data_IF_705758145491
#
_entry.id   IF_705758145491
#
_cell.length_a   1.000
_cell.length_b   1.000
_cell.length_c   1.000
_cell.angle_alpha   90.00
_cell.angle_beta   90.00
_cell.angle_gamma   90.00
#
_symmetry.space_group_name_H-M   'P 1'
#
loop_
_entity.id
_entity.type
_entity.pdbx_description
1 polymer ?
#
# COMPACT_ATOMS: atom_id res chain seq x y z
N UNK A 1 -31.20 -1.28 14.00
CA UNK A 1 -30.23 -2.05 13.48
C UNK A 1 -30.46 -3.31 13.06
N UNK A 2 -30.81 -3.75 11.63
CA UNK A 2 -31.16 -5.14 11.47
C UNK A 2 -30.09 -5.86 11.73
N UNK A 3 -30.25 -6.80 12.18
CA UNK A 3 -29.39 -8.25 12.30
C UNK A 3 -29.44 -8.51 11.18
N UNK A 4 -28.42 -8.67 10.51
CA UNK A 4 -27.95 -9.34 8.99
C UNK A 4 -27.85 -10.79 9.42
N UNK A 5 -28.69 -11.30 8.94
CA UNK A 5 -28.26 -13.22 9.02
C UNK A 5 -27.58 -13.59 8.87
N UNK A 6 -27.20 -14.69 9.87
CA UNK A 6 -26.34 -15.44 10.08
C UNK A 6 -25.49 -16.40 8.90
N UNK A 7 -24.81 -15.66 7.65
CA UNK A 7 -24.37 -16.19 6.37
C UNK A 7 -23.20 -17.09 7.40
N UNK A 8 -23.54 -18.60 6.59
CA UNK A 8 -22.74 -19.65 7.34
C UNK A 8 -21.48 -19.69 6.98
N UNK A 9 -20.48 -19.94 8.21
CA UNK A 9 -18.81 -19.37 8.13
C UNK A 9 -18.12 -20.49 7.23
N UNK A 10 -17.24 -19.51 6.56
CA UNK A 10 -16.43 -19.68 5.32
C UNK A 10 -15.06 -20.21 5.76
N UNK A 11 -14.07 -21.07 5.20
CA UNK A 11 -12.48 -21.31 4.95
C UNK A 11 -12.46 -19.75 3.95
N UNK A 12 -11.80 -18.92 4.28
CA UNK A 12 -11.15 -17.99 3.06
C UNK A 12 -9.79 -18.27 2.66
N UNK A 13 -9.56 -17.83 1.82
CA UNK A 13 -7.50 -17.78 1.67
C UNK A 13 -7.54 -16.31 0.78
N UNK A 14 -6.73 -15.57 1.20
CA UNK A 14 -5.89 -14.22 1.19
C UNK A 14 -4.08 -14.55 0.08
N UNK A 15 -4.12 -14.59 -0.61
CA UNK A 15 -2.87 -14.94 -1.22
C UNK A 15 -2.58 -13.55 -2.23
N UNK A 16 -0.75 -13.14 -1.50
CA UNK A 16 0.06 -12.03 -1.94
C UNK A 16 0.60 -12.89 -2.38
N UNK A 17 1.37 -12.68 -3.57
CA UNK A 17 2.81 -12.94 -4.30
C UNK A 17 3.53 -12.31 -4.56
N UNK A 18 3.56 -10.97 -4.11
CA UNK A 18 4.66 -10.18 -4.92
C UNK A 18 5.12 -10.11 -3.58
N UNK A 19 6.80 -10.10 -3.99
CA UNK A 19 8.14 -10.37 -3.51
C UNK A 19 8.81 -8.91 -3.14
N UNK A 20 9.64 -8.56 -2.42
CA UNK A 20 10.93 -7.79 -2.56
C UNK A 20 9.89 -6.18 -2.46
N UNK A 21 9.67 -5.37 -0.94
CA UNK A 21 9.53 -4.33 -1.14
C UNK A 21 7.73 -3.94 -0.25
N UNK A 22 7.41 -4.70 -0.54
CA UNK A 22 6.02 -4.63 0.02
C UNK A 22 5.73 -5.51 1.27
N UNK A 23 5.54 -4.43 2.10
CA UNK A 23 5.54 -4.52 3.91
C UNK A 23 6.68 -5.22 4.49
N UNK A 24 7.30 -4.41 5.27
CA UNK A 24 8.08 -5.18 6.36
C UNK A 24 6.95 -5.53 7.32
N UNK A 25 7.13 -6.50 7.67
CA UNK A 25 6.38 -6.95 9.17
C UNK A 25 6.61 -5.72 10.39
N UNK A 26 5.18 -5.58 10.79
CA UNK A 26 4.83 -4.12 10.85
C UNK A 26 5.09 -3.04 11.16
N UNK A 27 5.43 -2.76 9.63
CA UNK A 27 5.99 -1.23 9.14
C UNK A 27 4.98 -0.32 8.53
N UNK A 28 3.84 -0.88 7.93
CA UNK A 28 3.06 -0.07 7.20
C UNK A 28 1.49 -1.27 7.31
N UNK A 29 0.19 -0.20 6.93
CA UNK A 29 -1.21 -0.93 7.04
C UNK A 29 -1.46 -1.69 5.93
N UNK A 30 -1.12 -3.09 6.40
CA UNK A 30 -1.39 -4.18 4.62
C UNK A 30 -2.83 -4.15 4.57
N UNK A 31 -3.44 -4.01 3.05
CA UNK A 31 -4.69 -4.30 2.36
C UNK A 31 -4.80 -5.56 2.60
N UNK A 32 -4.06 -6.69 2.69
CA UNK A 32 -4.57 -8.17 2.65
C UNK A 32 -4.96 -7.93 3.94
N UNK A 33 -4.20 -7.53 5.06
CA UNK A 33 -4.07 -7.64 6.80
C UNK A 33 -5.65 -7.17 6.66
N UNK A 34 -5.84 -6.04 6.44
CA UNK A 34 -7.12 -4.97 6.69
C UNK A 34 -8.55 -5.73 5.83
N UNK A 35 -8.17 -6.47 4.72
CA UNK A 35 -9.22 -7.04 4.05
C UNK A 35 -9.86 -8.49 5.15
N UNK A 36 -8.70 -9.05 5.47
CA UNK A 36 -8.39 -10.67 6.36
C UNK A 36 -9.09 -10.11 7.81
N UNK A 37 -8.88 -9.17 8.29
CA UNK A 37 -9.84 -8.36 9.45
C UNK A 37 -11.22 -8.33 9.21
N UNK A 38 -11.62 -7.98 8.24
CA UNK A 38 -12.84 -7.24 7.80
C UNK A 38 -13.92 -8.71 7.67
N UNK A 39 -13.04 -9.90 6.85
CA UNK A 39 -13.85 -11.19 7.19
C UNK A 39 -13.84 -11.89 7.88
N UNK A 40 -12.71 -11.60 9.01
CA UNK A 40 -13.20 -12.73 9.97
C UNK A 40 -13.77 -11.46 11.01
N UNK A 41 -14.04 -10.50 10.84
CA UNK A 41 -14.89 -10.04 12.00
C UNK A 41 -16.23 -10.49 11.64
N UNK A 42 -16.48 -10.93 10.18
CA UNK A 42 -17.72 -11.37 9.75
C UNK A 42 -18.29 -12.85 9.59
N UNK A 43 -17.45 -13.36 10.54
CA UNK A 43 -17.52 -14.67 10.98
C UNK A 43 -16.51 -15.96 10.12
N UNK A 44 -16.31 -15.16 9.64
CA UNK A 44 -15.20 -16.53 8.44
C UNK A 44 -14.06 -16.99 9.12
N UNK A 45 -13.23 -17.80 8.69
CA UNK A 45 -11.66 -18.18 9.06
C UNK A 45 -11.17 -17.93 8.36
N UNK A 46 -10.30 -16.86 8.05
CA UNK A 46 -9.23 -16.43 7.04
C UNK A 46 -7.84 -16.64 7.28
N UNK A 47 -7.02 -17.49 5.91
CA UNK A 47 -5.39 -17.61 5.71
C UNK A 47 -5.22 -16.54 5.24
N UNK A 48 -4.15 -15.98 5.17
CA UNK A 48 -2.81 -14.91 4.55
C UNK A 48 -2.26 -15.43 4.14
N UNK A 49 -2.04 -16.22 3.08
CA UNK A 49 -0.81 -16.71 2.12
C UNK A 49 0.23 -15.75 1.95
N UNK A 50 1.03 -15.23 2.74
CA UNK A 50 1.98 -13.59 2.04
C UNK A 50 3.91 -14.54 1.66
N UNK A 51 3.88 -14.20 0.46
CA UNK A 51 5.86 -14.41 0.35
C UNK A 51 6.42 -13.30 0.94
N UNK A 52 7.37 -14.01 0.95
CA UNK A 52 8.96 -13.26 1.44
C UNK A 52 9.75 -13.88 1.00
N UNK A 53 10.96 -13.20 1.28
CA UNK A 53 12.42 -13.63 0.75
C UNK A 53 12.54 -14.82 0.45
N UNK A 54 13.42 -15.70 0.00
CA UNK A 54 13.44 -17.24 0.35
C UNK A 54 14.65 -17.02 1.15
N UNK A 55 15.64 -16.48 1.25
CA UNK A 55 16.23 -16.10 2.69
C UNK A 55 15.47 -16.50 3.72
N UNK A 56 14.60 -15.69 4.11
CA UNK A 56 13.64 -16.07 5.09
C UNK A 56 12.86 -16.96 5.87
N UNK A 57 12.76 -17.01 7.19
CA UNK A 57 12.25 -18.28 7.63
C UNK A 57 10.61 -17.54 7.50
N UNK A 58 9.67 -19.32 6.67
CA UNK A 58 8.35 -19.84 7.35
C UNK A 58 7.88 -19.31 8.49
N UNK A 59 6.94 -18.93 8.64
CA UNK A 59 6.02 -18.34 9.95
C UNK A 59 4.67 -18.45 9.96
N UNK A 60 3.91 -18.76 10.79
CA UNK A 60 2.72 -18.35 10.91
C UNK A 60 2.62 -17.45 11.57
N UNK A 61 1.49 -16.78 11.81
CA UNK A 61 1.22 -15.80 12.41
C UNK A 61 -0.29 -15.50 13.27
N UNK A 62 -0.86 -16.13 14.43
CA UNK A 62 -1.72 -15.65 14.64
C UNK A 62 -2.51 -14.06 14.84
N UNK A 63 -2.87 -13.56 14.30
CA UNK A 63 -3.24 -12.21 13.92
C UNK A 63 -4.49 -11.70 15.18
N UNK A 64 -6.00 -12.44 15.13
CA UNK A 64 -6.78 -12.61 15.58
C UNK A 64 -7.39 -14.01 15.65
N UNK A 65 -8.36 -14.30 16.41
CA UNK A 65 -8.90 -15.58 16.53
C UNK A 65 -9.41 -16.01 15.37
N UNK A 66 -9.68 -15.81 14.00
CA UNK A 66 -10.31 -16.14 13.19
C UNK A 66 -9.43 -15.62 12.03
N UNK A 67 -8.73 -15.49 12.14
CA UNK A 67 -7.45 -14.46 11.07
C UNK A 67 -5.56 -15.37 11.40
N UNK A 68 -5.10 -15.64 10.37
CA UNK A 68 -3.96 -16.61 10.41
C UNK A 68 -3.40 -15.36 9.03
N UNK A 69 -1.38 -15.12 9.49
CA UNK A 69 -1.00 -14.91 8.19
C UNK A 69 0.08 -15.82 8.22
N UNK A 70 0.13 -16.53 6.94
CA UNK A 70 1.35 -17.52 7.09
C UNK A 70 2.32 -17.04 5.58
N UNK A 71 3.90 -16.36 6.13
CA UNK A 71 4.52 -16.02 5.63
C UNK A 71 5.63 -17.39 5.08
N UNK A 72 5.27 -17.08 3.71
CA UNK A 72 5.85 -18.40 3.09
C UNK A 72 7.25 -18.20 2.11
N UNK A 73 8.55 -18.22 2.20
CA UNK A 73 9.67 -18.59 1.45
C UNK A 73 9.24 -18.38 -0.69
N UNK A 74 9.43 -17.88 -0.99
CA UNK A 74 8.61 -17.94 -2.27
C UNK A 74 10.32 -17.94 -3.29
N UNK A 75 9.81 -18.67 -4.30
CA UNK A 75 10.96 -18.72 -5.41
C UNK A 75 10.38 -17.52 -6.27
N UNK A 76 11.30 -16.88 -6.98
CA UNK A 76 10.64 -15.32 -7.62
C UNK A 76 11.47 -14.82 -8.40
N UNK A 77 10.66 -14.59 -10.15
CA UNK A 77 11.33 -13.76 -10.33
C UNK A 77 10.86 -11.97 -10.70
N UNK A 78 12.06 -11.18 -10.04
CA UNK A 78 11.92 -10.00 -9.87
C UNK A 78 10.66 -10.11 -8.38
N UNK A 79 9.81 -9.05 -8.68
CA UNK A 79 8.69 -9.20 -7.78
C UNK A 79 7.45 -9.85 -8.23
N UNK A 80 7.70 -11.14 -8.99
CA UNK A 80 6.60 -11.95 -8.97
C UNK A 80 7.23 -13.19 -8.41
N UNK A 81 6.51 -13.79 -7.27
CA UNK A 81 6.57 -14.96 -6.46
C UNK A 81 6.06 -16.36 -7.12
N UNK A 82 6.69 -17.24 -6.80
CA UNK A 82 6.17 -18.55 -7.17
C UNK A 82 5.19 -19.64 -5.81
N UNK A 83 3.96 -19.66 -6.05
CA UNK A 83 3.47 -19.84 -4.88
C UNK A 83 2.95 -21.62 -5.17
N UNK A 84 3.98 -22.35 -3.89
CA UNK A 84 3.89 -23.76 -4.23
C UNK A 84 2.32 -24.40 -3.66
N UNK A 85 1.40 -24.58 -4.17
CA UNK A 85 0.42 -24.97 -4.15
C UNK A 85 0.01 -26.14 -2.89
N UNK A 86 1.24 -26.56 -2.61
CA UNK A 86 1.00 -27.74 -1.34
C UNK A 86 0.82 -26.88 -0.13
N UNK A 87 1.09 -25.34 0.28
CA UNK A 87 0.79 -24.63 1.10
C UNK A 87 -0.62 -24.42 1.39
N UNK A 88 -1.43 -24.67 -0.18
CA UNK A 88 -3.04 -23.69 -0.20
C UNK A 88 -3.64 -24.66 0.82
N UNK A 89 -4.67 -24.84 1.15
CA UNK A 89 -5.94 -25.33 2.04
C UNK A 89 -6.68 -25.91 1.10
N UNK A 90 -7.03 -27.37 0.71
CA UNK A 90 -7.43 -27.52 -0.10
C UNK A 90 -9.00 -27.53 0.56
N UNK A 91 -9.56 -27.14 1.85
CA UNK A 91 -10.90 -26.72 2.10
C UNK A 91 -11.16 -25.50 1.94
N UNK A 92 -10.50 -24.74 1.79
CA UNK A 92 -10.70 -23.20 0.95
C UNK A 92 -12.19 -23.05 0.13
N UNK A 93 -12.66 -22.11 0.75
CA UNK A 93 -14.42 -21.72 -0.44
C UNK A 93 -14.20 -20.70 -1.20
N UNK A 94 -12.87 -19.94 -0.64
CA UNK A 94 -12.89 -18.89 -1.81
C UNK A 94 -11.29 -18.36 -1.61
N UNK A 95 -10.45 -18.51 -3.08
CA UNK A 95 -8.95 -17.76 -3.04
C UNK A 95 -9.06 -16.25 -3.61
N UNK A 96 -8.82 -15.38 -2.53
CA UNK A 96 -8.29 -13.65 -3.21
C UNK A 96 -7.35 -13.95 -3.35
N UNK A 97 -6.74 -13.49 -4.21
CA UNK A 97 -5.34 -13.42 -5.13
C UNK A 97 -5.05 -11.73 -5.49
N UNK A 98 -3.94 -10.78 -4.42
CA UNK A 98 -3.67 -9.96 -4.98
C UNK A 98 -2.76 -10.11 -6.40
N UNK A 99 -3.80 -9.40 -6.99
CA UNK A 99 -3.19 -10.39 -8.77
C UNK A 99 -2.14 -9.25 -9.53
N UNK A 100 -2.60 -8.29 -9.48
CA UNK A 100 -1.82 -7.06 -10.18
C UNK A 100 -1.47 -7.51 -11.49
N UNK A 101 0.04 -7.24 -11.77
CA UNK A 101 0.59 -8.01 -12.49
C UNK A 101 0.82 -9.56 -12.71
N UNK A 102 0.47 -10.33 -11.41
CA UNK A 102 1.34 -11.67 -11.44
C UNK A 102 1.86 -12.41 -12.46
N UNK A 103 2.42 -12.72 -12.81
CA UNK A 103 2.98 -13.79 -13.85
C UNK A 103 2.33 -15.17 -13.30
N UNK A 104 2.98 -15.72 -12.31
CA UNK A 104 2.74 -17.16 -11.59
C UNK A 104 1.32 -17.57 -11.34
N UNK A 105 0.52 -16.43 -11.29
CA UNK A 105 -0.95 -17.07 -10.82
C UNK A 105 -1.42 -18.33 -12.02
N UNK A 106 -1.78 -18.50 -13.16
CA UNK A 106 -1.83 -19.51 -13.77
C UNK A 106 -1.62 -20.93 -13.14
N UNK A 107 -0.70 -21.45 -12.44
CA UNK A 107 -0.63 -22.68 -11.72
C UNK A 107 -1.77 -22.87 -10.60
N UNK A 108 -1.66 -21.36 -9.97
CA UNK A 108 -3.06 -21.39 -8.76
C UNK A 108 -4.09 -21.07 -9.17
N UNK A 109 -4.27 -20.68 -10.13
CA UNK A 109 -6.08 -20.83 -10.94
C UNK A 109 -6.15 -22.44 -11.45
N UNK A 110 -5.30 -22.93 -11.77
CA UNK A 110 -5.34 -24.62 -12.41
C UNK A 110 -5.41 -25.03 -10.92
N UNK A 111 -4.69 -24.99 -9.84
CA UNK A 111 -5.03 -25.45 -8.42
C UNK A 111 -6.47 -25.39 -7.86
N UNK A 112 -6.92 -24.50 -8.03
CA UNK A 112 -8.19 -24.16 -7.63
C UNK A 112 -9.41 -24.76 -8.80
N UNK A 113 -9.30 -24.28 -10.00
CA UNK A 113 -10.26 -25.26 -10.60
C UNK A 113 -10.31 -26.62 -10.56
N UNK A 114 -9.14 -26.93 -10.45
CA UNK A 114 -9.12 -28.70 -10.20
C UNK A 114 -10.17 -29.31 -9.09
N UNK A 115 -10.05 -27.74 -7.61
CA UNK A 115 -10.97 -28.60 -6.64
C UNK A 115 -12.11 -28.17 -6.56
N UNK A 116 -12.32 -27.09 -7.53
CA UNK A 116 -13.53 -26.25 -7.68
C UNK A 116 -13.51 -25.50 -6.41
N UNK A 117 -12.73 -24.26 -5.94
CA UNK A 117 -12.38 -23.82 -5.45
C UNK A 117 -12.61 -21.96 -5.74
N UNK A 118 -13.60 -21.35 -6.26
CA UNK A 118 -13.43 -19.86 -6.39
C UNK A 118 -12.16 -18.67 -6.00
N UNK A 119 -11.90 -18.46 -7.64
CA UNK A 119 -10.74 -17.86 -7.36
C UNK A 119 -11.00 -15.93 -7.88
N UNK A 120 -10.71 -15.68 -7.15
CA UNK A 120 -11.10 -13.99 -7.41
C UNK A 120 -9.83 -13.15 -7.34
N UNK A 121 -9.50 -12.54 -8.29
CA UNK A 121 -8.41 -11.55 -8.25
C UNK A 121 -9.02 -9.98 -7.65
N UNK A 122 -7.79 -9.42 -7.17
CA UNK A 122 -8.09 -8.06 -6.53
C UNK A 122 -6.54 -7.51 -7.32
N UNK A 123 -7.47 -6.72 -8.43
CA UNK A 123 -6.14 -5.60 -8.97
C UNK A 123 -6.00 -4.37 -9.01
N UNK A 124 -4.90 -3.73 -8.49
CA UNK A 124 -4.32 -2.10 -8.54
C UNK A 124 -4.25 -1.99 -9.88
N UNK A 125 -3.22 -2.44 -10.39
CA UNK A 125 -2.86 -2.40 -11.71
C UNK A 125 -2.20 -3.47 -12.51
N UNK A 126 -2.84 -3.55 -14.10
CA UNK A 126 -2.46 -4.34 -14.93
C UNK A 126 -1.22 -4.15 -16.03
N UNK A 127 -0.76 -3.43 -15.79
CA UNK A 127 0.87 -3.46 -16.68
C UNK A 127 1.64 -2.80 -15.86
N UNK A 128 3.12 -2.98 -16.10
CA UNK A 128 4.34 -2.22 -15.90
C UNK A 128 4.16 -0.97 -16.33
N UNK A 129 4.28 0.41 -15.49
CA UNK A 129 4.37 1.62 -15.62
C UNK A 129 5.77 1.83 -16.34
N UNK A 130 6.78 0.65 -16.44
CA UNK A 130 8.01 0.75 -17.28
C UNK A 130 8.08 0.65 -18.64
N UNK A 131 8.69 1.21 -19.60
CA UNK A 131 8.83 0.40 -21.06
C UNK A 131 10.26 0.39 -21.48
N UNK A 132 10.61 -0.44 -20.49
CA UNK A 132 12.30 -0.83 -20.64
C UNK A 132 11.71 -2.43 -21.49
N UNK A 133 12.45 -3.26 -22.14
CA UNK A 133 12.75 -4.35 -22.58
C UNK A 133 11.85 -5.48 -21.32
N UNK A 134 12.29 -5.37 -20.64
CA UNK A 134 11.96 -6.53 -19.53
C UNK A 134 10.79 -6.55 -19.30
N UNK A 135 9.79 -5.21 -19.13
CA UNK A 135 8.09 -4.92 -18.63
C UNK A 135 7.66 -5.22 -20.27
N UNK A 136 7.91 -5.24 -21.36
CA UNK A 136 7.26 -5.61 -22.39
C UNK A 136 7.67 -6.98 -22.53
N UNK A 137 8.64 -7.96 -22.14
CA UNK A 137 8.36 -9.25 -21.89
C UNK A 137 7.36 -10.07 -20.97
N UNK A 138 7.44 -9.25 -19.98
CA UNK A 138 6.26 -9.45 -18.49
C UNK A 138 5.04 -8.96 -18.81
N UNK A 139 4.77 -7.94 -19.48
CA UNK A 139 3.70 -7.73 -19.79
C UNK A 139 3.01 -9.06 -21.00
N UNK A 140 4.08 -9.51 -22.29
CA UNK A 140 3.03 -10.59 -22.87
C UNK A 140 3.00 -12.03 -21.89
N UNK A 141 3.94 -11.74 -20.87
CA UNK A 141 3.92 -13.08 -19.96
C UNK A 141 2.09 -13.25 -19.45
N UNK A 142 2.27 -12.12 -19.03
CA UNK A 142 1.12 -12.03 -18.19
C UNK A 142 -0.12 -11.58 -19.20
N UNK A 143 0.08 -11.40 -20.26
CA UNK A 143 -1.16 -11.51 -21.14
C UNK A 143 -1.46 -13.03 -21.79
N UNK A 144 -0.54 -13.58 -22.18
CA UNK A 144 -0.42 -15.07 -21.80
C UNK A 144 -0.88 -15.91 -21.33
N UNK A 145 -1.03 -15.79 -20.03
CA UNK A 145 -1.35 -16.15 -18.72
C UNK A 145 -2.51 -15.37 -18.01
N UNK A 146 -2.20 -14.78 -17.34
CA UNK A 146 -2.94 -14.64 -16.07
C UNK A 146 -4.04 -13.47 -16.61
N UNK A 147 -3.77 -12.54 -17.62
CA UNK A 147 -4.89 -11.47 -18.27
C UNK A 147 -6.16 -12.52 -18.48
N UNK A 148 -5.80 -13.88 -19.41
CA UNK A 148 -7.11 -14.62 -20.03
C UNK A 148 -7.79 -15.28 -18.69
N UNK A 149 -7.18 -15.66 -17.94
CA UNK A 149 -8.01 -16.13 -16.04
C UNK A 149 -9.06 -14.74 -15.77
N UNK A 150 -8.08 -13.72 -15.56
CA UNK A 150 -9.21 -12.13 -15.48
C UNK A 150 -10.44 -12.59 -16.37
N UNK A 151 -10.10 -12.45 -18.01
CA UNK A 151 -11.64 -12.82 -18.93
C UNK A 151 -12.62 -13.72 -18.37
N UNK A 152 -12.00 -14.65 -17.22
CA UNK A 152 -13.55 -15.76 -17.37
C UNK A 152 -13.51 -16.11 -15.78
N UNK A 153 -13.22 -15.08 -14.95
CA UNK A 153 -12.83 -15.05 -13.16
C UNK A 153 -13.69 -14.00 -13.00
N UNK A 154 -14.24 -14.30 -11.39
CA UNK A 154 -14.43 -12.31 -10.74
C UNK A 154 -13.13 -12.18 -10.53
N UNK A 155 -13.49 -10.27 -10.80
CA UNK A 155 -12.34 -9.48 -10.46
C UNK A 155 -12.43 -8.50 -10.08
N UNK A 156 -12.08 -7.83 -9.01
CA UNK A 156 -12.20 -6.77 -8.41
C UNK A 156 -10.82 -5.49 -8.41
N UNK A 157 -11.76 -4.85 -8.76
CA UNK A 157 -10.78 -3.62 -9.30
C UNK A 157 -10.84 -2.53 -7.72
N UNK A 158 -8.97 -2.51 -7.70
CA UNK A 158 -8.88 -1.39 -6.58
C UNK A 158 -9.07 0.10 -7.04
N UNK A 159 -9.44 0.35 -8.03
CA UNK A 159 -9.81 2.01 -7.81
C UNK A 159 -10.97 1.83 -9.52
N UNK A 160 -11.25 3.39 -10.10
CA UNK A 160 -11.90 3.37 -10.77
C UNK A 160 -11.18 3.26 -12.20
N UNK A 161 -9.79 3.39 -12.01
CA UNK A 161 -8.96 3.83 -13.40
C UNK A 161 -8.25 2.33 -13.22
N UNK A 162 -8.04 1.33 -12.68
CA UNK A 162 -7.79 0.23 -12.35
C UNK A 162 -8.87 -0.63 -13.18
N UNK A 163 -10.48 -0.25 -12.90
CA UNK A 163 -11.11 -1.17 -14.16
C UNK A 163 -11.49 -0.41 -15.21
N UNK A 164 -10.94 0.69 -15.85
CA UNK A 164 -10.92 1.11 -16.94
C UNK A 164 -9.85 0.14 -17.75
N UNK A 165 -8.78 0.07 -17.00
CA UNK A 165 -7.37 -0.15 -17.74
C UNK A 165 -7.96 -1.52 -17.83
N UNK A 166 -8.75 -2.62 -16.85
CA UNK A 166 -8.73 -4.02 -17.12
C UNK A 166 -9.95 -4.16 -18.53
N UNK A 167 -10.94 -2.91 -18.15
CA UNK A 167 -11.34 -2.82 -19.51
C UNK A 167 -11.19 -2.81 -20.62
N UNK A 168 -9.98 -2.14 -21.24
CA UNK A 168 -9.41 -1.72 -22.19
C UNK A 168 -9.05 -3.08 -22.29
N UNK A 169 -7.94 -3.46 -21.32
CA UNK A 169 -7.24 -5.07 -21.54
C UNK A 169 -8.72 -6.06 -22.03
N UNK A 170 -9.93 -5.90 -21.82
CA UNK A 170 -11.19 -6.76 -22.40
C UNK A 170 -11.39 -7.40 -21.04
N UNK A 171 -11.69 -6.95 -20.48
CA UNK A 171 -12.15 -7.34 -18.89
C UNK A 171 -13.50 -6.80 -18.15
N UNK A 172 -14.57 -6.12 -18.93
CA UNK A 172 -15.44 -5.10 -18.79
C UNK A 172 -15.95 -5.73 -17.54
N UNK A 173 -16.47 -7.23 -16.44
CA UNK A 173 -16.73 -7.26 -15.74
C UNK A 173 -15.91 -7.16 -14.31
N UNK A 174 -15.63 -6.53 -14.26
CA UNK A 174 -14.22 -5.97 -13.32
C UNK A 174 -15.68 -5.11 -12.44
N UNK A 175 -15.15 -5.31 -11.23
CA UNK A 175 -16.30 -4.98 -10.16
C UNK A 175 -15.49 -3.83 -9.02
N UNK A 176 -15.57 -2.33 -9.03
CA UNK A 176 -14.55 -1.82 -8.32
C UNK A 176 -14.89 -2.28 -6.92
N UNK A 177 -13.81 -2.64 -5.95
CA UNK A 177 -13.92 -2.99 -5.08
C UNK A 177 -12.64 -2.28 -4.46
N UNK A 178 -12.85 -0.98 -3.89
CA UNK A 178 -12.19 -0.15 -3.14
C UNK A 178 -10.82 -0.84 -2.15
N UNK A 179 -9.39 -0.25 -2.11
CA UNK A 179 -8.91 -0.53 -0.27
C UNK A 179 -9.35 0.33 0.11
N UNK A 180 -10.11 -0.63 1.72
CA UNK A 180 -9.89 0.04 2.77
C UNK A 180 -9.03 0.79 3.94
N UNK A 181 -8.71 1.44 4.28
CA UNK A 181 -8.02 1.80 5.61
C UNK A 181 -8.43 0.75 6.92
N UNK A 182 -7.65 0.12 7.16
CA UNK A 182 -7.82 -0.52 8.33
C UNK A 182 -7.57 -0.10 9.81
N UNK A 183 -9.14 0.40 10.03
CA UNK A 183 -9.04 1.84 11.14
C UNK A 183 -9.06 1.09 12.88
N UNK A 184 -9.14 0.01 12.75
CA UNK A 184 -8.65 -0.95 13.77
C UNK A 184 -7.34 -0.58 14.80
N UNK A 185 -6.35 -0.90 13.57
CA UNK A 185 -4.60 -0.96 14.28
C UNK A 185 -4.51 0.68 14.34
N UNK A 186 -5.35 1.70 13.90
CA UNK A 186 -5.34 3.37 13.96
C UNK A 186 -5.30 3.82 15.64
N UNK A 187 -4.39 4.72 16.44
CA UNK A 187 -4.83 5.51 17.13
C UNK A 187 -5.96 5.82 17.13
N UNK A 188 -6.66 5.81 18.16
CA UNK A 188 -8.04 6.61 18.59
C UNK A 188 -8.17 7.48 19.91
N UNK A 189 -8.72 8.45 20.19
CA UNK A 189 -8.96 9.51 21.01
C UNK A 189 -7.87 9.83 21.44
N UNK A 190 -7.04 10.52 20.41
CA UNK A 190 -5.77 11.24 20.83
C UNK A 190 -5.98 12.86 21.51
N UNK A 191 -5.37 12.66 22.76
CA UNK A 191 -5.30 14.05 23.48
C UNK A 191 -5.48 15.25 22.35
N UNK A 192 -6.11 16.47 22.94
CA UNK A 192 -6.10 17.35 22.18
C UNK A 192 -4.45 18.38 22.40
N UNK A 193 -3.70 18.22 23.41
CA UNK A 193 -2.54 18.61 23.35
C UNK A 193 -1.61 17.96 22.78
N UNK A 194 -2.31 16.73 22.41
CA UNK A 194 -0.40 15.68 22.06
C UNK A 194 0.10 16.50 20.96
N UNK A 195 -0.59 16.89 19.96
CA UNK A 195 -0.07 17.49 19.23
C UNK A 195 1.74 18.15 19.60
N UNK A 196 1.30 19.24 20.40
CA UNK A 196 2.40 20.04 21.34
C UNK A 196 3.29 19.47 21.85
N UNK A 197 2.72 18.26 22.51
CA UNK A 197 3.41 17.04 23.48
C UNK A 197 4.48 16.23 22.59
N UNK A 198 4.19 15.79 21.33
CA UNK A 198 4.86 15.15 20.09
C UNK A 198 6.08 15.84 19.91
N UNK A 199 5.69 17.27 19.10
CA UNK A 199 6.72 18.54 18.77
C UNK A 199 7.70 18.84 19.58
N UNK A 200 7.45 18.71 20.72
CA UNK A 200 8.44 19.05 21.74
C UNK A 200 9.60 17.87 22.11
N UNK A 201 8.65 16.34 22.14
CA UNK A 201 9.59 15.42 22.40
C UNK A 201 10.46 15.27 21.03
N UNK A 202 10.42 15.68 19.94
CA UNK A 202 10.79 15.55 18.32
C UNK A 202 11.37 16.32 18.37
N UNK A 203 11.82 17.87 19.41
CA UNK A 203 12.51 18.74 18.88
C UNK A 203 12.26 19.90 17.56
N UNK A 204 10.84 19.77 18.08
CA UNK A 204 10.20 21.16 17.19
C UNK A 204 9.59 22.03 18.04
N UNK A 205 9.77 23.18 17.55
CA UNK A 205 8.64 24.69 17.91
C UNK A 205 7.49 24.70 17.73
N UNK A 206 6.87 25.10 18.71
CA UNK A 206 5.06 25.56 18.62
C UNK A 206 4.94 25.87 17.28
N UNK A 207 5.84 27.39 16.78
CA UNK A 207 5.56 27.98 15.13
C UNK A 207 6.18 27.38 14.55
N UNK A 208 6.28 26.02 14.34
CA UNK A 208 7.22 25.31 13.19
C UNK A 208 5.54 25.05 12.30
N UNK A 209 6.09 24.86 11.22
CA UNK A 209 4.98 24.08 10.10
C UNK A 209 5.73 23.29 9.48
N UNK A 210 5.08 21.96 10.14
CA UNK A 210 5.70 20.72 10.17
C UNK A 210 5.20 20.12 8.85
N UNK A 211 6.10 19.69 7.05
CA UNK A 211 5.39 18.43 6.43
C UNK A 211 5.88 17.31 6.25
N UNK A 212 5.92 16.72 6.66
CA UNK A 212 5.48 14.88 6.20
C UNK A 212 5.57 14.30 4.87
N UNK A 213 6.74 13.37 4.68
CA UNK A 213 6.44 12.39 3.82
C UNK A 213 6.68 11.16 4.00
N UNK A 214 5.85 10.38 3.76
CA UNK A 214 5.57 8.68 4.28
C UNK A 214 5.90 7.80 3.22
N UNK A 215 6.53 7.02 2.99
CA UNK A 215 7.15 6.36 1.30
C UNK A 215 8.53 5.28 1.51
N UNK A 216 8.63 4.63 0.59
CA UNK A 216 9.64 3.86 0.37
C UNK A 216 10.39 4.61 -0.36
N UNK A 217 11.94 5.34 -0.10
CA UNK A 217 12.79 5.68 -0.38
C UNK A 217 13.12 5.80 -2.01
N UNK A 218 12.50 5.13 -3.18
CA UNK A 218 12.68 5.15 -4.40
C UNK A 218 12.80 6.12 -5.73
N UNK A 219 13.11 5.96 -6.35
CA UNK A 219 12.78 6.93 -7.66
C UNK A 219 11.11 7.14 -7.69
N UNK A 220 10.35 6.42 -7.88
CA UNK A 220 9.13 6.81 -8.42
C UNK A 220 8.17 7.75 -7.25
N UNK A 221 8.73 7.32 -5.94
CA UNK A 221 8.66 8.16 -4.78
C UNK A 221 8.76 9.66 -4.72
N UNK A 222 9.96 9.82 -5.48
CA UNK A 222 10.85 10.88 -5.79
C UNK A 222 11.09 11.76 -4.43
N UNK A 223 12.15 11.22 -4.15
CA UNK A 223 12.46 11.55 -2.24
C UNK A 223 13.40 12.85 -2.77
N UNK A 224 13.96 12.89 -3.82
CA UNK A 224 15.18 13.67 -4.01
C UNK A 224 14.42 15.01 -4.34
N UNK A 225 13.41 15.13 -5.30
CA UNK A 225 12.32 16.49 -5.48
C UNK A 225 11.80 16.99 -4.67
N UNK A 226 11.54 16.21 -3.26
CA UNK A 226 10.95 16.97 -2.63
C UNK A 226 12.37 17.35 -1.74
N UNK A 227 13.23 17.58 -1.52
CA UNK A 227 14.12 18.58 -1.25
C UNK A 227 14.42 19.70 -2.10
N UNK A 228 14.35 19.19 -3.93
CA UNK A 228 14.39 20.66 -4.12
C UNK A 228 13.03 21.31 -4.26
N UNK A 229 12.13 20.76 -4.12
CA UNK A 229 10.61 21.63 -3.49
C UNK A 229 10.53 22.15 -2.23
N UNK A 230 11.53 21.74 -0.93
CA UNK A 230 11.46 22.06 0.54
C UNK A 230 12.39 23.46 0.11
N UNK A 231 13.82 23.36 -0.54
CA UNK A 231 14.26 24.52 -1.33
C UNK A 231 13.55 25.76 -1.37
N UNK A 232 12.68 25.42 -2.30
CA UNK A 232 11.88 26.71 -2.64
C UNK A 232 11.24 27.62 -1.36
N UNK A 233 10.53 26.76 -0.50
CA UNK A 233 9.66 27.36 0.22
C UNK A 233 10.82 27.59 1.52
N UNK A 234 12.03 27.15 1.67
CA UNK A 234 12.80 27.36 2.91
C UNK A 234 12.90 29.05 2.90
N UNK A 235 13.18 29.58 3.67
CA UNK A 235 13.25 30.90 4.47
C UNK A 235 11.82 31.52 4.71
N UNK A 236 10.45 31.06 3.80
CA UNK A 236 9.74 31.33 3.66
C UNK A 236 8.64 31.45 5.15
N UNK A 237 8.75 30.96 5.43
CA UNK A 237 8.49 30.22 7.06
C UNK A 237 9.16 29.25 7.86
N UNK A 238 8.70 29.18 9.43
CA UNK A 238 9.77 27.98 9.94
C UNK A 238 9.30 26.79 9.58
N UNK A 239 9.59 26.57 8.21
CA UNK A 239 9.11 25.12 8.00
C UNK A 239 10.22 23.97 8.43
N UNK A 240 9.74 22.64 8.56
CA UNK A 240 10.44 21.38 9.01
C UNK A 240 10.12 20.69 8.04
N UNK A 241 10.42 19.43 7.82
CA UNK A 241 10.05 18.62 7.17
C UNK A 241 10.72 16.89 8.05
N UNK A 242 9.54 16.27 8.04
CA UNK A 242 9.45 14.75 8.24
C UNK A 242 9.72 14.11 6.89
N UNK A 243 11.06 13.52 6.94
CA UNK A 243 10.68 12.19 6.03
C UNK A 243 10.59 10.40 6.96
N UNK A 244 9.96 9.89 6.25
CA UNK A 244 9.52 8.68 7.21
C UNK A 244 9.53 7.31 5.90
N UNK A 245 10.28 6.19 6.03
CA UNK A 245 10.59 4.82 5.24
C UNK A 245 12.65 5.14 4.84
N UNK A 246 12.66 3.73 4.34
CA UNK A 246 13.53 3.52 4.14
C UNK A 246 14.08 3.27 2.21
N UNK A 247 14.79 2.94 1.76
CA UNK A 247 14.80 2.36 0.45
C UNK A 247 16.45 3.34 0.04
N UNK A 248 16.59 2.41 -1.83
CA UNK A 248 17.75 2.69 -2.34
C UNK A 248 18.54 4.16 -2.78
N UNK A 249 17.84 4.81 -2.88
CA UNK A 249 17.80 6.57 -2.71
C UNK A 249 18.24 7.31 -1.17
N UNK A 250 18.50 6.27 0.21
CA UNK A 250 18.66 6.80 1.64
C UNK A 250 19.96 7.45 1.67
N UNK A 251 20.67 6.85 0.80
CA UNK A 251 22.00 7.53 0.81
C UNK A 251 22.38 8.99 0.47
N UNK A 252 21.66 8.89 -1.40
CA UNK A 252 21.85 9.90 -1.95
C UNK A 252 21.30 11.20 -1.55
N UNK A 253 19.59 10.96 -0.50
CA UNK A 253 18.97 11.69 0.18
C UNK A 253 19.98 12.48 1.03
N UNK A 254 20.58 11.44 2.03
CA UNK A 254 21.49 12.25 3.12
C UNK A 254 22.13 13.31 2.72
N UNK A 255 23.03 12.53 1.59
CA UNK A 255 23.97 13.20 0.71
C UNK A 255 23.60 14.90 0.32
N UNK A 256 22.20 14.98 0.04
CA UNK A 256 21.49 16.18 -0.88
C UNK A 256 21.11 17.23 0.44
N UNK A 257 20.98 16.40 1.37
CA UNK A 257 20.41 17.29 2.62
C UNK A 257 22.03 17.79 3.21
N UNK A 258 22.64 17.27 3.72
CA UNK A 258 24.27 17.47 4.26
C UNK A 258 24.49 19.09 3.28
N UNK A 259 24.27 18.54 1.73
CA UNK A 259 25.01 19.35 0.57
C UNK A 259 24.42 20.78 0.35
N UNK A 260 23.12 20.91 1.27
CA UNK A 260 22.47 21.63 1.08
C UNK A 260 22.36 22.48 2.40
N UNK A 261 22.88 22.11 3.99
CA UNK A 261 23.12 22.61 4.64
C UNK A 261 21.39 22.33 5.13
N UNK A 262 20.82 21.18 5.45
CA UNK A 262 19.52 20.91 5.64
C UNK A 262 19.10 20.10 6.94
N UNK A 263 20.05 19.95 7.98
CA UNK A 263 20.06 18.98 9.08
C UNK A 263 19.14 19.44 10.03
N UNK A 264 19.01 20.64 10.14
CA UNK A 264 18.57 21.01 11.17
C UNK A 264 16.89 21.18 10.90
N UNK A 265 16.64 21.38 9.49
CA UNK A 265 15.04 21.55 9.08
C UNK A 265 14.50 20.22 8.85
N UNK A 266 15.25 19.19 8.03
CA UNK A 266 14.83 17.77 7.60
C UNK A 266 14.97 16.54 8.51
N UNK A 267 14.32 15.88 8.85
CA UNK A 267 14.30 14.65 9.84
C UNK A 267 14.29 13.43 9.14
N UNK A 268 15.00 12.46 9.09
CA UNK A 268 14.73 11.17 8.15
C UNK A 268 14.21 9.92 9.54
N UNK A 269 13.40 9.80 9.56
CA UNK A 269 13.19 8.23 10.06
C UNK A 269 12.92 6.84 9.33
N UNK A 270 14.20 6.47 9.35
CA UNK A 270 14.04 5.25 8.00
C UNK A 270 12.90 3.87 8.58
N UNK A 271 12.47 3.77 9.59
CA UNK A 271 12.12 2.43 10.02
C UNK A 271 10.85 3.18 11.77
N UNK A 272 10.26 3.67 11.24
CA UNK A 272 8.42 3.70 12.38
C UNK A 272 8.17 2.93 12.68
N UNK A 273 7.67 1.97 13.73
CA UNK A 273 7.23 1.33 13.80
C UNK A 273 5.54 1.17 13.27
N UNK A 274 4.98 0.92 12.52
CA UNK A 274 3.32 1.27 12.08
C UNK A 274 2.22 1.38 13.47
N UNK A 275 2.35 1.03 14.69
CA UNK A 275 1.75 1.61 15.95
C UNK A 275 2.16 2.61 16.81
N UNK A 276 3.05 3.32 15.74
CA UNK A 276 3.61 4.65 16.20
C UNK A 276 3.41 5.95 15.05
N UNK A 277 2.91 5.18 13.64
CA UNK A 277 2.97 5.79 12.90
C UNK A 277 2.06 7.26 12.98
N UNK A 278 1.08 6.90 13.97
CA UNK A 278 0.18 8.00 14.55
C UNK A 278 0.51 9.04 14.30
N UNK A 279 1.82 9.16 15.38
CA UNK A 279 2.29 10.32 16.02
C UNK A 279 3.00 11.74 14.76
N UNK A 280 3.41 10.70 14.25
CA UNK A 280 4.29 11.22 12.40
C UNK A 280 2.62 12.31 12.06
N UNK A 281 2.05 11.42 11.62
CA UNK A 281 0.66 12.10 11.29
C UNK A 281 0.32 13.44 12.35
N UNK A 282 -0.09 12.89 13.68
CA UNK A 282 -0.68 14.02 14.81
C UNK A 282 0.58 15.48 14.96
N UNK A 283 1.98 15.22 14.86
CA UNK A 283 2.41 16.29 14.90
C UNK A 283 3.04 16.99 13.92
N UNK A 284 2.17 16.92 12.40
CA UNK A 284 2.48 17.19 11.04
C UNK A 284 1.22 17.82 10.69
N UNK A 285 1.42 18.55 9.90
CA UNK A 285 0.45 19.94 9.57
C UNK A 285 0.03 19.43 7.74
N UNK A 286 0.88 19.33 7.29
CA UNK A 286 0.98 18.72 5.66
C UNK A 286 1.63 17.40 5.80
N UNK A 287 0.90 16.20 4.71
CA UNK A 287 1.40 15.59 4.20
C UNK A 287 1.43 15.96 2.91
N UNK A 288 3.14 15.22 2.09
CA UNK A 288 3.21 15.46 1.16
C UNK A 288 3.81 14.38 -0.04
N UNK A 289 3.03 14.06 -0.77
CA UNK A 289 2.64 13.21 -1.77
C UNK A 289 3.28 13.39 -3.44
N UNK A 290 4.73 13.14 -3.37
CA UNK A 290 5.47 13.10 -4.73
C UNK A 290 5.47 12.35 -6.08
N UNK A 291 4.18 11.27 -5.73
CA UNK A 291 4.39 10.31 -6.61
C UNK A 291 3.58 10.59 -7.79
N UNK A 292 3.86 10.29 -9.06
CA UNK A 292 3.05 10.45 -9.96
C UNK A 292 2.38 9.19 -10.90
N UNK A 293 2.76 7.85 -10.51
CA UNK A 293 2.11 6.73 -9.99
C UNK A 293 1.44 5.90 -9.22
N UNK A 294 0.85 7.28 -8.23
CA UNK A 294 0.18 6.63 -7.16
C UNK A 294 -0.96 6.01 -7.35
N UNK A 295 -1.58 4.70 -7.62
CA UNK A 295 -2.43 4.06 -7.63
C UNK A 295 -3.82 4.10 -6.33
N UNK A 296 -3.11 4.09 -5.35
CA UNK A 296 -4.12 4.63 -3.95
C UNK A 296 -3.84 4.93 -3.09
N UNK A 297 -2.78 5.07 -2.28
CA UNK A 297 -2.16 6.21 -1.74
C UNK A 297 -2.30 6.12 -0.06
N UNK A 298 -1.96 4.51 0.28
CA UNK A 298 -2.48 4.11 1.83
C UNK A 298 -1.89 5.26 3.06
N UNK A 299 -0.99 5.69 2.81
CA UNK A 299 -0.63 6.31 3.40
C UNK A 299 -1.16 8.34 3.48
N UNK A 300 -1.71 8.62 2.04
CA UNK A 300 -2.61 9.93 1.99
C UNK A 300 -3.68 9.36 2.87
N UNK A 301 -4.53 8.36 2.68
CA UNK A 301 -5.79 8.11 3.78
C UNK A 301 -5.33 7.86 4.88
N UNK A 302 -4.13 7.81 6.15
CA UNK A 302 -3.79 7.84 7.21
C UNK A 302 -3.79 9.31 7.30
N UNK A 303 -3.17 9.94 6.85
CA UNK A 303 -3.12 11.61 6.74
C UNK A 303 -4.17 12.15 6.98
N UNK A 304 -5.36 11.47 6.21
CA UNK A 304 -6.56 12.02 6.21
C UNK A 304 -6.86 11.70 7.29
N UNK A 305 -6.85 10.80 7.79
CA UNK A 305 -7.52 10.32 9.34
C UNK A 305 -6.98 10.58 10.01
N UNK A 306 -6.01 11.19 10.55
CA UNK A 306 -5.22 12.02 11.30
C UNK A 306 -5.49 13.46 11.16
N UNK A 307 -6.51 13.91 10.26
CA UNK A 307 -6.46 15.01 10.18
C UNK A 307 -5.55 16.22 9.26
N UNK A 308 -4.38 15.20 9.29
CA UNK A 308 -3.40 16.38 8.38
C UNK A 308 -3.65 16.58 6.76
N UNK A 309 -3.27 18.00 6.68
CA UNK A 309 -3.79 18.59 5.17
C UNK A 309 -2.69 17.71 4.41
N UNK A 310 -3.30 17.22 2.78
CA UNK A 310 -3.07 16.43 1.82
C UNK A 310 -2.51 17.94 0.76
N UNK A 311 -1.31 17.53 0.58
CA UNK A 311 -0.75 18.59 -1.14
C UNK A 311 -0.13 16.39 -2.04
N UNK A 312 -1.17 16.46 -2.96
CA UNK A 312 -0.48 15.30 -3.53
C UNK A 312 -1.02 15.89 -4.89
N UNK A 313 0.61 14.95 -5.40
CA UNK A 313 0.81 15.15 -6.98
C UNK A 313 -0.56 14.74 -8.05
N UNK A 314 -1.14 14.92 -8.84
CA UNK A 314 -2.32 14.61 -9.75
C UNK A 314 -1.71 12.91 -9.65
N UNK A 315 -2.44 11.86 -9.70
CA UNK A 315 -2.50 10.58 -9.67
C UNK A 315 -3.54 9.89 -9.83
N UNK A 316 -3.82 8.94 -10.32
CA UNK A 316 -4.80 8.27 -10.20
C UNK A 316 -5.29 8.15 -8.50
N UNK A 317 -4.58 7.50 -8.13
CA UNK A 317 -5.06 6.96 -6.26
C UNK A 317 -5.64 8.35 -5.79
N UNK A 318 -4.61 9.48 -5.93
CA UNK A 318 -5.18 10.83 -4.86
C UNK A 318 -6.31 11.47 -5.81
N UNK A 319 -6.29 11.42 -6.99
CA UNK A 319 -7.67 12.10 -8.01
C UNK A 319 -8.95 10.87 -7.28
N UNK A 320 -8.69 10.22 -6.53
CA UNK A 320 -10.13 9.29 -6.31
C UNK A 320 -10.47 9.49 -4.40
N UNK A 321 -8.77 9.37 -3.87
CA UNK A 321 -9.15 9.28 -2.83
C UNK A 321 -9.06 10.95 -2.00
N UNK A 322 -9.00 11.88 -2.32
CA UNK A 322 -9.16 13.27 -1.88
C UNK A 322 -9.85 13.81 -2.94
N UNK A 323 -10.67 12.75 -3.69
CA UNK A 323 -11.85 14.13 -4.55
C UNK A 323 -13.11 14.34 -3.82
N UNK A 324 -13.33 15.79 -3.91
CA UNK A 324 -14.64 16.27 -2.77
C UNK A 324 -13.95 16.16 -1.40
N UNK A 325 -12.96 16.23 -0.67
CA UNK A 325 -12.16 16.47 0.36
C UNK A 325 -11.85 17.92 0.48
N UNK A 326 -12.27 18.40 1.49
CA UNK A 326 -11.86 19.55 1.70
C UNK A 326 -10.49 19.60 2.69
N UNK A 327 -10.11 20.64 2.09
CA UNK A 327 -8.19 21.23 3.22
C UNK A 327 -6.90 20.19 2.81
N UNK A 328 -7.46 19.81 1.23
CA UNK A 328 -6.40 18.90 0.24
C UNK A 328 -6.17 19.51 -0.70
N UNK A 329 -5.16 19.45 -1.50
CA UNK A 329 -4.94 19.73 -2.68
C UNK A 329 -4.53 18.46 -3.74
N UNK A 330 -5.13 18.40 -4.70
CA UNK A 330 -4.09 18.11 -5.68
C UNK A 330 -3.90 19.03 -7.02
N UNK A 331 -2.38 18.93 -6.89
CA UNK A 331 -1.02 19.82 -7.74
C UNK A 331 -0.72 18.96 -9.01
N UNK A 332 -1.26 19.70 -9.93
CA UNK A 332 -0.93 19.05 -11.72
C UNK A 332 0.78 18.94 -11.64
N UNK A 333 1.47 19.68 -10.99
CA UNK A 333 3.10 19.33 -11.23
C UNK A 333 3.74 20.13 -9.55
N UNK A 334 4.89 20.15 -10.00
CA UNK A 334 5.71 20.89 -8.67
C UNK A 334 6.23 21.77 -8.42
N UNK A 335 5.29 22.49 -9.00
CA UNK A 335 5.19 23.92 -8.73
C UNK A 335 3.80 24.79 -7.87
N UNK A 336 3.20 23.80 -8.11
CA UNK A 336 1.69 23.82 -7.41
C UNK A 336 1.70 23.99 -6.23
#
# INVERSE_FOLDING_TARGET
MRKMGGGKQMKLGILCTMINGFGRRGYYNSQEIGLGRALARKGHEVMIYKGIDPSEKEEKVQVEKNLTIWYLPMKHLGAHGFMDCKYLDPQLKALFCFGDQQIFLPHVYRWCRRRRIPFVAYVGTAHSLDSNFKSKVMNALFAAGTLRIYKKNPVLAKTSAAKEELRQLGVPHAVIAPVGLDTAVLKKNIPADEKMRLRKEHGFEADDVILCNVSRLSWEKRPLELIDLFLQVKGKKKFKLIIVGNGPLEEELNEKIRKNGLEKEVKIYPNVPYEKMWEIYEMSDYYLNMNKGEIFGMAIMEAVYYKTSVAAIRALGPSVTLKDMKGHKLCENDDE
#
